data_IF_899571551049
#
_entry.id   IF_899571551049
#
_cell.length_a   1.000
_cell.length_b   1.000
_cell.length_c   1.000
_cell.angle_alpha   90.00
_cell.angle_beta   90.00
_cell.angle_gamma   90.00
#
_symmetry.space_group_name_H-M   'P 1'
#
loop_
_entity.id
_entity.type
_entity.pdbx_description
1 polymer ?
#
# COMPACT_ATOMS: atom_id res chain seq x y z
N UNK A 1 -3.93 -13.96 -1.58
CA UNK A 1 -3.30 -12.58 -1.23
C UNK A 1 -2.76 -12.29 0.14
N UNK A 2 -1.44 -12.56 0.45
CA UNK A 2 -0.49 -12.70 1.92
C UNK A 2 0.47 -12.12 1.62
N UNK A 3 1.01 -11.74 2.38
CA UNK A 3 2.40 -10.95 2.72
C UNK A 3 3.62 -11.83 3.26
N UNK A 4 4.61 -11.28 2.70
CA UNK A 4 5.96 -12.45 3.14
C UNK A 4 6.56 -11.54 4.44
N UNK A 5 6.19 -12.55 5.52
CA UNK A 5 6.39 -12.24 6.87
C UNK A 5 8.16 -11.97 6.99
N UNK A 6 9.25 -12.33 6.18
CA UNK A 6 10.43 -12.69 5.80
C UNK A 6 10.65 -10.86 5.48
N UNK A 7 10.20 -10.76 4.13
CA UNK A 7 10.47 -9.41 3.54
C UNK A 7 9.95 -8.27 4.81
N UNK A 8 9.09 -8.17 5.44
CA UNK A 8 8.51 -7.20 6.30
C UNK A 8 9.38 -7.26 7.51
N UNK A 9 10.26 -8.40 8.04
CA UNK A 9 11.26 -8.29 8.96
C UNK A 9 12.41 -7.49 8.62
N UNK A 10 12.62 -8.02 7.31
CA UNK A 10 14.00 -7.45 6.73
C UNK A 10 14.05 -5.47 6.21
N UNK A 11 12.74 -5.43 6.18
CA UNK A 11 12.10 -3.64 6.11
C UNK A 11 12.04 -2.91 7.20
N UNK A 12 11.67 -3.93 8.04
CA UNK A 12 11.59 -3.25 9.30
C UNK A 12 13.43 -3.67 10.04
N UNK A 13 13.98 -3.99 10.09
CA UNK A 13 15.30 -4.19 10.13
C UNK A 13 16.29 -3.59 9.31
N UNK A 14 15.86 -2.74 8.24
CA UNK A 14 16.62 -1.93 7.59
C UNK A 14 15.51 -0.29 7.71
N UNK A 15 14.68 0.01 8.64
CA UNK A 15 13.73 0.80 8.84
C UNK A 15 14.06 2.88 8.69
N UNK A 16 15.32 2.27 8.93
CA UNK A 16 16.54 4.00 8.88
C UNK A 16 15.73 4.90 8.35
N UNK A 17 15.78 4.86 7.26
CA UNK A 17 15.60 6.14 5.95
C UNK A 17 14.36 6.22 6.10
N UNK A 18 13.28 5.67 6.42
CA UNK A 18 12.00 5.62 6.34
C UNK A 18 11.07 5.99 7.67
N UNK A 19 11.69 5.74 8.87
CA UNK A 19 11.57 6.15 10.07
C UNK A 19 12.11 7.84 10.18
N UNK A 20 13.22 7.57 9.66
CA UNK A 20 13.89 9.33 9.46
C UNK A 20 12.44 10.34 8.97
N UNK A 21 11.71 10.08 7.64
CA UNK A 21 11.04 10.58 7.17
C UNK A 21 9.39 10.27 7.67
N UNK A 22 9.08 9.61 8.32
CA UNK A 22 8.10 9.29 9.30
C UNK A 22 8.11 10.52 10.20
N UNK A 23 9.46 10.89 11.47
CA UNK A 23 9.34 11.63 12.04
C UNK A 23 9.54 13.04 11.78
N UNK A 24 10.19 13.09 10.49
CA UNK A 24 10.13 14.48 9.44
C UNK A 24 8.36 14.92 9.53
N UNK A 25 7.59 14.25 8.74
CA UNK A 25 6.31 14.27 8.50
C UNK A 25 5.39 14.50 10.15
N UNK A 26 5.36 13.23 11.13
CA UNK A 26 5.55 13.87 12.43
C UNK A 26 5.68 15.66 13.22
N UNK A 27 6.90 15.51 12.89
CA UNK A 27 7.14 17.18 13.50
C UNK A 27 6.48 17.87 12.92
N UNK A 28 5.83 17.92 11.49
CA UNK A 28 5.54 19.05 10.61
C UNK A 28 3.94 18.24 10.83
N UNK A 29 2.99 17.97 11.91
CA UNK A 29 1.94 17.83 12.51
C UNK A 29 1.31 16.67 11.02
N UNK A 30 2.02 16.40 10.20
CA UNK A 30 1.22 15.81 9.20
C UNK A 30 1.02 13.87 9.19
N UNK A 31 1.47 13.27 10.05
CA UNK A 31 1.24 12.42 10.76
C UNK A 31 1.47 12.10 12.18
N UNK A 32 0.20 11.43 12.16
CA UNK A 32 -0.27 11.84 13.98
C UNK A 32 -0.43 10.80 14.96
N UNK A 33 -0.16 9.54 14.19
CA UNK A 33 -0.06 8.25 15.14
C UNK A 33 1.62 8.00 15.51
N UNK A 34 1.51 6.95 16.17
CA UNK A 34 2.94 6.20 16.47
C UNK A 34 3.58 6.34 15.20
N UNK A 35 5.10 6.26 15.36
CA UNK A 35 5.90 5.96 13.96
C UNK A 35 6.44 4.98 13.71
N UNK A 36 6.03 3.86 14.94
CA UNK A 36 7.00 2.66 14.72
C UNK A 36 5.35 1.44 14.12
N UNK A 37 4.30 2.00 14.85
CA UNK A 37 3.08 1.54 13.88
C UNK A 37 2.57 1.91 13.15
N UNK A 38 3.25 3.06 12.42
CA UNK A 38 2.84 3.38 10.80
C UNK A 38 3.64 2.65 10.31
N UNK A 39 4.88 2.45 10.51
CA UNK A 39 6.18 1.45 9.66
C UNK A 39 5.84 0.25 9.56
N UNK A 40 5.27 -0.19 10.55
CA UNK A 40 4.86 -1.61 10.85
C UNK A 40 3.85 -1.49 9.49
N UNK A 41 2.70 -0.76 9.96
CA UNK A 41 1.91 -1.23 8.56
C UNK A 41 2.10 -0.85 7.03
N UNK A 42 2.90 -0.09 6.88
CA UNK A 42 3.95 -0.01 5.44
C UNK A 42 4.61 -0.84 5.26
N UNK A 43 4.88 -1.71 6.01
CA UNK A 43 6.03 -2.52 5.68
C UNK A 43 5.27 -3.77 5.18
N UNK A 44 3.96 -4.41 6.24
CA UNK A 44 3.54 -5.28 5.82
C UNK A 44 2.57 -4.94 4.57
N UNK A 45 2.46 -3.69 4.51
CA UNK A 45 1.73 -3.54 2.49
C UNK A 45 2.67 -3.52 1.35
N UNK A 46 4.10 -3.39 2.03
CA UNK A 46 5.48 -3.48 0.75
C UNK A 46 5.18 -4.79 0.92
N UNK A 47 5.53 -5.33 1.67
CA UNK A 47 5.75 -7.13 1.72
C UNK A 47 4.46 -7.96 0.67
N UNK A 48 3.68 -7.34 0.41
CA UNK A 48 2.36 -7.89 0.13
C UNK A 48 3.00 -8.76 -1.64
N UNK A 49 2.89 -10.20 -1.80
CA UNK A 49 3.45 -11.61 -2.41
C UNK A 49 2.05 -11.35 -3.00
N UNK A 50 2.52 -11.61 -4.62
CA UNK A 50 1.48 -11.75 -5.88
C UNK A 50 2.28 -12.34 -6.97
N UNK A 51 1.58 -13.01 -7.69
CA UNK A 51 1.83 -13.58 -8.72
C UNK A 51 1.87 -12.09 -9.86
N UNK A 52 2.01 -12.40 -11.47
CA UNK A 52 1.83 -11.04 -12.30
C UNK A 52 0.47 -11.17 -12.81
N UNK A 53 0.25 -12.83 -12.77
CA UNK A 53 -1.48 -12.57 -12.57
C UNK A 53 -2.48 -11.94 -11.83
N UNK A 54 -2.13 -12.44 -10.69
CA UNK A 54 -2.86 -11.76 -9.52
C UNK A 54 -2.50 -10.16 -9.10
N UNK A 55 -1.10 -10.16 -10.24
CA UNK A 55 -1.10 -7.86 -9.89
C UNK A 55 -1.82 -7.48 -10.89
N UNK A 56 -1.79 -8.01 -12.04
CA UNK A 56 -2.74 -7.92 -13.36
C UNK A 56 -4.30 -7.25 -13.04
N UNK A 57 -5.09 -8.73 -12.74
CA UNK A 57 -6.53 -8.62 -11.75
C UNK A 57 -6.74 -7.40 -10.70
N UNK A 58 -5.71 -7.71 -9.68
CA UNK A 58 -5.54 -7.05 -8.46
C UNK A 58 -5.25 -5.18 -9.25
N UNK A 59 -4.92 -4.54 -10.46
CA UNK A 59 -5.04 -3.33 -10.82
C UNK A 59 -5.96 -3.32 -11.92
N UNK A 60 -6.77 -4.59 -12.51
CA UNK A 60 -7.89 -4.73 -13.21
C UNK A 60 -8.98 -3.19 -13.19
N UNK A 61 -9.35 -2.81 -11.50
CA UNK A 61 -10.33 -2.08 -11.67
C UNK A 61 -10.10 -0.27 -11.89
N UNK A 62 -8.77 -0.27 -12.37
CA UNK A 62 -8.20 1.19 -12.55
C UNK A 62 -8.68 1.19 -13.88
N UNK A 63 -8.21 0.30 -14.85
CA UNK A 63 -8.48 0.96 -16.52
C UNK A 63 -10.34 0.49 -16.26
N UNK A 64 -11.41 0.20 -15.55
CA UNK A 64 -12.84 -0.15 -15.69
C UNK A 64 -13.37 0.88 -14.99
N UNK A 65 -12.67 1.85 -15.28
CA UNK A 65 -13.65 3.11 -14.38
C UNK A 65 -13.80 3.31 -12.47
N UNK A 66 -12.82 2.11 -12.05
CA UNK A 66 -13.18 2.22 -10.62
C UNK A 66 -13.87 0.47 -10.33
N UNK A 67 -14.04 -0.03 -11.21
CA UNK A 67 -14.97 -1.27 -11.58
C UNK A 67 -14.25 -2.69 -11.72
N UNK A 68 -14.63 -3.38 -10.94
CA UNK A 68 -13.78 -4.73 -10.99
C UNK A 68 -14.91 -5.99 -11.65
N UNK A 69 -14.49 -6.10 -12.96
CA UNK A 69 -15.78 -6.31 -14.15
C UNK A 69 -15.86 -7.73 -13.74
N UNK A 70 -15.06 -8.96 -13.09
CA UNK A 70 -15.48 -10.10 -12.84
C UNK A 70 -16.25 -9.92 -11.90
N UNK A 71 -16.63 -8.99 -11.07
CA UNK A 71 -17.53 -9.21 -9.87
C UNK A 71 -18.43 -8.01 -10.16
N UNK A 72 -18.22 -7.31 -11.02
CA UNK A 72 -18.96 -5.96 -10.87
C UNK A 72 -18.85 -5.15 -9.75
N UNK A 73 -18.10 -5.44 -8.92
CA UNK A 73 -18.35 -4.33 -7.72
C UNK A 73 -17.31 -2.77 -8.04
N UNK A 74 -17.71 -1.91 -7.44
CA UNK A 74 -17.43 -0.73 -7.16
C UNK A 74 -16.13 -0.60 -6.61
N UNK A 75 -14.94 -0.62 -6.72
CA UNK A 75 -13.60 -0.59 -6.09
C UNK A 75 -13.12 0.92 -5.48
N UNK A 76 -13.55 1.73 -6.55
CA UNK A 76 -13.54 3.19 -6.40
C UNK A 76 -13.83 3.72 -7.51
N UNK A 77 -14.34 5.58 -6.77
CA UNK A 77 -15.20 6.19 -7.86
C UNK A 77 -14.19 6.18 -9.10
N UNK A 78 -15.12 6.57 -10.92
CA UNK A 78 -14.12 6.60 -12.05
C UNK A 78 -13.30 8.43 -11.60
N UNK A 79 -13.52 9.05 -10.89
CA UNK A 79 -12.63 10.02 -11.05
C UNK A 79 -11.17 9.51 -9.97
N UNK A 80 -11.95 8.77 -9.07
CA UNK A 80 -10.73 8.23 -8.01
C UNK A 80 -9.35 7.31 -8.72
N UNK A 81 -9.89 6.07 -9.14
CA UNK A 81 -9.85 5.49 -10.48
C UNK A 81 -8.24 6.25 -11.64
N UNK A 82 -8.79 7.07 -12.04
CA UNK A 82 -8.31 8.35 -12.74
C UNK A 82 -6.92 9.17 -12.28
N UNK A 83 -7.68 9.24 -10.86
CA UNK A 83 -6.35 10.13 -10.24
C UNK A 83 -4.82 9.07 -9.91
N UNK A 84 -5.34 7.31 -9.54
CA UNK A 84 -4.70 6.36 -9.24
C UNK A 84 -3.58 5.98 -9.93
N UNK A 85 -4.21 5.79 -11.46
CA UNK A 85 -3.12 5.90 -12.85
C UNK A 85 -2.75 7.14 -13.28
#
# INVERSE_FOLDING_TARGET
ICFDHQVAASEMEHKDRNASLAHFMKAFGRLRHDVDKVLGTYFHQCAIAMSSDQLAHAGLFLASDGVNRPSNLRVVSPQRARRIN
#
